data_IF_309456372341
#
_entry.id   IF_309456372341
#
_cell.length_a   1.000
_cell.length_b   1.000
_cell.length_c   1.000
_cell.angle_alpha   90.00
_cell.angle_beta   90.00
_cell.angle_gamma   90.00
#
_symmetry.space_group_name_H-M   'P 1'
#
loop_
_entity.id
_entity.type
_entity.pdbx_description
1 polymer ?
#
# COMPACT_ATOMS: atom_id res chain seq x y z
N UNK A 1 6.38 30.78 11.51
CA UNK A 1 5.68 30.82 10.17
C UNK A 1 5.95 28.63 10.13
N UNK A 2 5.51 27.57 9.86
CA UNK A 2 5.96 26.39 10.26
C UNK A 2 5.47 25.80 8.27
N UNK A 3 7.07 25.66 8.33
CA UNK A 3 7.24 24.66 6.70
C UNK A 3 6.91 23.58 6.71
N UNK A 4 5.71 23.16 5.88
CA UNK A 4 5.77 21.64 5.81
C UNK A 4 7.32 20.62 4.88
N UNK A 5 7.71 19.39 6.18
CA UNK A 5 9.22 19.02 5.54
C UNK A 5 8.96 18.00 5.02
N UNK A 6 7.93 17.36 4.71
CA UNK A 6 8.17 15.78 3.56
C UNK A 6 6.02 16.21 3.41
N UNK A 7 5.99 15.29 2.23
CA UNK A 7 4.88 15.33 1.63
C UNK A 7 4.22 13.82 1.87
N UNK A 8 3.39 13.31 1.72
CA UNK A 8 2.87 11.94 2.41
C UNK A 8 1.26 11.75 1.64
N UNK A 9 1.40 10.13 0.83
CA UNK A 9 0.36 9.71 0.07
C UNK A 9 -0.37 8.63 1.03
N UNK A 10 -1.33 8.46 1.26
CA UNK A 10 -1.96 6.68 1.95
C UNK A 10 -2.86 6.30 0.53
N UNK A 11 -2.35 4.90 0.72
CA UNK A 11 -3.59 4.29 0.08
C UNK A 11 -3.89 3.06 0.57
N UNK A 12 -5.25 3.09 0.50
CA UNK A 12 -5.65 1.93 1.23
C UNK A 12 -5.32 0.32 0.43
N UNK A 13 -5.29 -0.81 0.87
CA UNK A 13 -4.71 -1.88 0.59
C UNK A 13 -5.89 -3.12 0.33
N UNK A 14 -6.56 -3.52 -0.71
CA UNK A 14 -7.85 -3.67 -0.89
C UNK A 14 -7.57 -5.54 -0.87
N UNK A 15 -8.23 -6.79 -0.94
CA UNK A 15 -9.02 -7.75 -1.69
C UNK A 15 -8.71 -7.32 -3.07
N UNK A 16 -8.41 -8.47 -3.60
CA UNK A 16 -8.07 -7.78 -5.31
C UNK A 16 -9.84 -8.70 -5.93
N UNK A 17 -10.37 -8.01 -6.72
CA UNK A 17 -11.86 -8.97 -7.48
C UNK A 17 -11.40 -10.01 -7.81
N UNK A 18 -12.29 -10.86 -7.40
CA UNK A 18 -12.39 -12.89 -7.53
C UNK A 18 -11.73 -13.63 -6.70
N UNK A 19 -11.18 -12.81 -5.57
CA UNK A 19 -10.35 -13.70 -4.82
C UNK A 19 -10.74 -13.70 -3.31
N UNK A 20 -11.28 -14.94 -2.59
CA UNK A 20 -11.57 -15.20 -1.57
C UNK A 20 -11.49 -16.73 -0.72
N UNK A 21 -10.31 -15.96 0.53
CA UNK A 21 -9.25 -17.41 1.13
C UNK A 21 -8.47 -16.42 2.21
N UNK A 22 -7.68 -17.41 2.02
CA UNK A 22 -6.19 -17.03 2.97
C UNK A 22 -5.70 -15.64 2.36
N UNK A 23 -5.19 -14.96 3.19
CA UNK A 23 -4.36 -13.45 2.21
C UNK A 23 -2.72 -13.84 1.88
N UNK A 24 -2.77 -13.57 0.70
CA UNK A 24 -1.31 -13.73 -0.16
C UNK A 24 -1.53 -12.53 -0.18
N UNK A 25 -0.04 -11.93 -0.28
CA UNK A 25 0.51 -10.38 -0.50
C UNK A 25 1.62 -10.46 -1.68
N UNK A 26 1.19 -10.22 -3.08
CA UNK A 26 1.98 -9.87 -3.86
C UNK A 26 2.76 -8.91 -3.76
N UNK A 27 3.78 -8.77 -4.66
CA UNK A 27 4.75 -7.88 -4.55
C UNK A 27 4.84 -6.98 -3.05
N UNK A 28 5.21 -7.74 -2.00
CA UNK A 28 4.69 -7.33 -0.79
C UNK A 28 6.52 -6.82 -0.33
N UNK A 29 7.59 -7.79 -0.70
CA UNK A 29 8.93 -7.56 -0.74
C UNK A 29 9.21 -6.64 -1.33
N UNK A 30 9.22 -6.30 -2.42
CA UNK A 30 9.10 -5.06 -3.68
C UNK A 30 8.42 -3.79 -2.91
N UNK A 31 7.19 -4.14 -2.47
CA UNK A 31 6.65 -2.19 -1.61
C UNK A 31 7.85 -2.17 -0.20
N UNK A 32 7.84 -3.30 0.32
CA UNK A 32 9.06 -2.49 1.80
C UNK A 32 10.51 -2.52 0.80
N UNK A 33 10.84 -2.90 -0.26
CA UNK A 33 12.21 -2.45 -0.44
C UNK A 33 12.34 -0.37 -1.55
N UNK A 34 10.81 -0.67 -0.99
CA UNK A 34 10.76 1.09 -1.91
C UNK A 34 10.77 2.16 -1.28
N UNK A 35 12.20 3.13 -1.16
CA UNK A 35 12.20 4.15 -0.15
C UNK A 35 11.05 5.22 0.32
N UNK A 36 10.71 5.31 1.80
CA UNK A 36 9.65 6.30 2.21
C UNK A 36 8.19 5.33 2.18
N UNK A 37 8.25 4.21 1.68
CA UNK A 37 7.24 3.10 1.88
C UNK A 37 7.01 2.23 3.33
N UNK A 38 6.02 2.45 4.18
CA UNK A 38 5.64 2.09 4.86
C UNK A 38 3.99 1.22 5.28
N UNK A 39 4.04 -0.15 5.26
CA UNK A 39 2.78 -0.95 4.85
C UNK A 39 2.62 -1.46 6.70
N UNK A 40 1.00 -0.85 6.73
CA UNK A 40 -0.07 -0.99 7.99
C UNK A 40 -0.92 -2.32 7.57
N UNK A 41 -0.48 -3.55 8.58
CA UNK A 41 -1.76 -4.54 7.94
C UNK A 41 -2.50 -5.25 9.30
N UNK A 42 -3.84 -5.06 9.17
CA UNK A 42 -4.73 -5.21 10.12
C UNK A 42 -4.93 -6.67 10.81
N UNK A 43 -4.02 -7.77 10.34
CA UNK A 43 -3.72 -8.67 10.57
C UNK A 43 -5.10 -9.98 10.07
N UNK A 44 -5.91 -9.12 9.03
CA UNK A 44 -6.73 -9.99 8.65
C UNK A 44 -6.55 -11.45 7.61
N UNK A 45 -6.87 -12.70 8.55
CA UNK A 45 -6.05 -14.08 7.82
C UNK A 45 -6.96 -14.34 6.18
N UNK A 46 -8.59 -14.12 6.48
CA UNK A 46 -9.17 -14.06 5.24
C UNK A 46 -9.42 -13.04 4.37
N UNK A 47 -8.92 -12.74 3.08
CA UNK A 47 -9.23 -11.63 1.98
C UNK A 47 -10.56 -12.07 1.67
N UNK A 48 -11.20 -10.34 0.76
CA UNK A 48 -12.42 -11.14 0.37
C UNK A 48 -12.58 -9.54 -0.73
N UNK A 49 -13.08 -9.46 -1.80
CA UNK A 49 -13.07 -8.82 -3.05
C UNK A 49 -13.31 -7.30 -2.02
N UNK A 50 -11.89 -5.91 -2.40
CA UNK A 50 -12.72 -4.86 -2.23
C UNK A 50 -12.58 -5.27 -0.32
N UNK A 51 -12.43 -5.93 0.21
CA UNK A 51 -11.95 -5.59 2.16
C UNK A 51 -10.92 -5.12 2.50
N UNK A 52 -10.44 -4.12 3.19
CA UNK A 52 -9.74 -3.41 3.45
C UNK A 52 -8.96 -4.64 4.39
N UNK A 53 -7.79 -4.67 4.15
CA UNK A 53 -6.33 -5.39 4.29
C UNK A 53 -5.41 -4.89 5.26
N UNK A 54 -5.59 -3.59 4.82
CA UNK A 54 -4.81 -2.64 5.49
C UNK A 54 -4.37 -0.83 4.99
N UNK A 55 -3.46 -0.60 5.10
CA UNK A 55 -2.73 0.54 4.11
C UNK A 55 -1.55 0.47 3.85
N UNK A 56 -0.82 1.87 2.76
CA UNK A 56 0.37 2.08 2.54
C UNK A 56 0.58 3.64 2.70
N UNK A 57 1.53 4.14 3.82
CA UNK A 57 1.88 5.56 3.88
C UNK A 57 2.88 5.59 3.28
N UNK A 58 3.32 6.60 2.10
CA UNK A 58 4.45 7.00 1.68
C UNK A 58 4.88 8.50 1.79
N UNK A 59 6.13 8.46 2.48
CA UNK A 59 6.67 10.04 2.18
C UNK A 59 7.77 9.84 1.80
N UNK A 60 7.47 11.25 1.05
CA UNK A 60 8.61 11.99 -0.11
C UNK A 60 9.08 13.69 0.09
N UNK A 61 9.79 13.80 -0.53
CA UNK A 61 10.12 15.40 -0.82
C UNK A 61 8.87 16.17 -1.07
N UNK A 62 8.35 15.61 -2.05
CA UNK A 62 6.93 16.33 -2.98
C UNK A 62 6.06 15.26 -3.25
N UNK A 63 5.13 15.96 -3.35
CA UNK A 63 3.74 14.93 -3.27
C UNK A 63 3.90 14.36 -4.48
N UNK A 64 4.68 15.25 -5.84
CA UNK A 64 4.47 14.48 -7.19
C UNK A 64 5.24 13.14 -7.04
N UNK A 65 6.33 13.10 -6.42
CA UNK A 65 7.53 11.59 -6.43
C UNK A 65 6.70 10.70 -5.23
N UNK A 66 5.79 10.85 -4.50
CA UNK A 66 5.06 10.38 -3.54
C UNK A 66 3.86 9.50 -4.18
N UNK A 67 3.22 10.50 -5.03
CA UNK A 67 2.15 9.93 -5.61
C UNK A 67 2.57 9.06 -7.07
N UNK A 68 3.75 8.65 -7.52
CA UNK A 68 4.45 8.13 -8.66
C UNK A 68 4.93 6.82 -7.61
N UNK A 69 5.12 6.92 -6.75
CA UNK A 69 5.58 5.39 -6.04
C UNK A 69 4.10 4.75 -5.87
N UNK A 70 2.97 5.76 -5.08
CA UNK A 70 2.07 5.50 -4.97
C UNK A 70 0.85 4.51 -6.29
N UNK A 71 1.72 5.00 -7.35
CA UNK A 71 0.93 4.60 -8.72
C UNK A 71 1.60 2.97 -8.70
N UNK A 72 3.01 3.28 -8.57
CA UNK A 72 3.79 2.06 -9.07
C UNK A 72 3.30 1.10 -7.70
N UNK A 73 3.25 1.26 -6.40
CA UNK A 73 2.67 0.41 -5.20
C UNK A 73 1.43 -0.11 -5.61
N UNK A 74 0.62 0.21 -5.98
CA UNK A 74 -1.08 0.02 -6.60
C UNK A 74 -0.94 -0.91 -8.15
N UNK A 75 0.05 -1.29 -8.33
CA UNK A 75 0.66 -2.27 -9.33
C UNK A 75 0.97 -3.33 -9.03
N UNK A 76 2.02 -3.25 -8.27
CA UNK A 76 2.96 -4.25 -7.62
C UNK A 76 2.33 -4.86 -6.65
N UNK A 77 1.64 -4.50 -5.72
CA UNK A 77 0.75 -4.92 -4.32
C UNK A 77 -0.35 -5.08 -4.55
N UNK A 78 -0.62 -6.76 -4.58
CA UNK A 78 -1.93 -7.12 -4.21
C UNK A 78 -2.18 -7.95 -3.31
N UNK A 79 -3.19 -8.40 -2.97
CA UNK A 79 -4.03 -8.99 -2.05
C UNK A 79 -4.87 -9.84 -2.28
N UNK A 80 -4.32 -11.28 -2.63
CA UNK A 80 -4.95 -12.34 -3.16
C UNK A 80 -5.24 -13.48 -2.26
N UNK A 81 -5.94 -14.37 -2.99
CA UNK A 81 -6.14 -15.56 -2.19
C UNK A 81 -5.32 -17.24 -3.00
#
# INVERSE_FOLDING_TARGET
>A
STKAVSAAVMLNLLGEKGYEGEALYEGFDEALRMEGVKVHLYGKKITKPFRKMGHVTIVDVNVESAMEKARELKRILKVKA
#
